data_IF_244769180962
#
_entry.id   IF_244769180962
#
_cell.length_a   1.000
_cell.length_b   1.000
_cell.length_c   1.000
_cell.angle_alpha   90.00
_cell.angle_beta   90.00
_cell.angle_gamma   90.00
#
_symmetry.space_group_name_H-M   'P 1'
#
loop_
_entity.id
_entity.type
_entity.pdbx_description
1 polymer ?
#
# COMPACT_ATOMS: atom_id res chain seq x y z
N UNK A 1 14.43 13.97 -8.72
CA UNK A 1 13.75 13.17 -7.79
C UNK A 1 13.01 12.15 -8.94
N UNK A 2 13.56 11.12 -8.40
CA UNK A 2 12.89 9.71 -9.40
C UNK A 2 11.13 9.90 -8.93
N UNK A 3 10.04 9.87 -9.81
CA UNK A 3 9.23 10.14 -9.72
C UNK A 3 8.58 8.88 -8.90
N UNK A 4 8.28 8.77 -7.84
CA UNK A 4 7.67 7.40 -7.32
C UNK A 4 6.34 7.14 -7.88
N UNK A 5 6.37 5.37 -8.04
CA UNK A 5 5.57 4.73 -8.83
C UNK A 5 4.14 5.20 -8.24
N UNK A 6 4.00 5.36 -7.47
CA UNK A 6 2.49 5.43 -6.83
C UNK A 6 2.56 6.76 -5.82
N UNK A 7 1.49 7.39 -5.77
CA UNK A 7 1.25 8.82 -5.01
C UNK A 7 1.19 8.64 -3.54
N UNK A 8 0.87 9.64 -2.44
CA UNK A 8 1.01 9.25 -1.01
C UNK A 8 -0.26 8.87 -1.20
N UNK A 9 -1.94 9.64 -2.11
CA UNK A 9 -2.81 9.23 -2.06
C UNK A 9 -3.38 7.70 -2.22
N UNK A 10 -2.28 7.28 -3.07
CA UNK A 10 -2.24 6.00 -3.55
C UNK A 10 -1.89 4.81 -2.36
N UNK A 11 -1.16 5.16 -2.24
CA UNK A 11 -0.62 4.40 -0.83
C UNK A 11 -1.47 4.42 0.22
N UNK A 12 -1.99 5.48 0.69
CA UNK A 12 -3.20 5.76 1.84
C UNK A 12 -4.22 5.21 1.07
N UNK A 13 -4.55 5.07 0.47
CA UNK A 13 -6.01 4.30 -0.27
C UNK A 13 -5.71 2.65 0.01
N UNK A 14 -4.28 2.58 -0.80
CA UNK A 14 -4.37 0.87 -0.18
C UNK A 14 -4.11 0.61 1.48
N UNK A 15 -3.49 0.91 2.00
CA UNK A 15 -3.68 0.83 3.37
C UNK A 15 -5.12 1.05 4.12
N UNK A 16 -6.03 2.21 3.85
CA UNK A 16 -7.60 1.90 4.48
C UNK A 16 -8.30 1.01 3.68
N UNK A 17 -7.87 0.38 2.46
CA UNK A 17 -8.60 -0.69 1.72
C UNK A 17 -8.34 -2.58 2.58
N UNK A 18 -6.79 -2.24 3.37
CA UNK A 18 -6.73 -2.98 4.17
C UNK A 18 -7.40 -3.15 5.73
N UNK A 19 -7.58 -1.84 6.50
CA UNK A 19 -8.24 -1.48 7.61
C UNK A 19 -9.82 -1.99 7.58
N UNK A 20 -9.80 -1.87 6.10
CA UNK A 20 -11.41 -2.07 5.98
C UNK A 20 -11.78 -3.31 5.89
N UNK A 21 -10.60 -4.51 6.26
CA UNK A 21 -10.52 -5.49 5.88
C UNK A 21 -10.03 -6.45 5.01
N UNK A 22 -9.58 -6.03 3.55
CA UNK A 22 -8.74 -6.14 2.30
C UNK A 22 -7.60 -7.36 3.10
N UNK A 23 -7.64 -8.42 2.15
CA UNK A 23 -6.54 -9.74 2.86
C UNK A 23 -4.93 -8.93 1.43
N UNK A 24 -3.80 -8.79 2.57
CA UNK A 24 -2.93 -7.70 1.64
C UNK A 24 -2.61 -8.69 0.14
N UNK A 25 -2.85 -10.11 0.66
CA UNK A 25 -1.93 -10.71 -0.81
C UNK A 25 -3.01 -10.19 -1.96
N UNK A 26 -4.09 -10.45 -1.76
CA UNK A 26 -5.09 -9.41 -2.82
C UNK A 26 -4.83 -8.17 -3.26
N UNK A 27 -4.56 -7.17 -2.36
CA UNK A 27 -4.19 -5.99 -2.44
C UNK A 27 -2.29 -5.77 -3.20
N UNK A 28 -2.07 -6.59 -2.73
CA UNK A 28 -0.54 -7.27 -3.49
C UNK A 28 -0.63 -7.18 -4.73
N UNK A 29 -1.55 -8.49 -5.17
CA UNK A 29 -1.88 -8.74 -7.02
C UNK A 29 -2.53 -7.70 -7.58
N UNK A 30 -4.14 -7.17 -6.75
CA UNK A 30 -4.63 -5.68 -7.68
C UNK A 30 -3.69 -4.57 -7.91
N UNK A 31 -2.83 -3.99 -7.12
CA UNK A 31 -2.42 -2.81 -7.00
C UNK A 31 -0.45 -3.18 -7.75
N UNK A 32 -0.34 -4.17 -7.96
CA UNK A 32 0.58 -4.86 -8.65
C UNK A 32 2.18 -4.01 -7.51
N UNK A 33 1.96 -4.82 -5.97
CA UNK A 33 2.55 -4.61 -4.74
C UNK A 33 3.19 -5.67 -4.42
N UNK A 34 4.62 -5.26 -3.60
CA UNK A 34 4.88 -6.20 -2.89
C UNK A 34 4.31 -6.38 -1.57
N UNK A 35 4.44 -7.57 -0.92
CA UNK A 35 4.00 -7.71 0.32
C UNK A 35 5.39 -6.92 1.35
N UNK A 36 6.39 -6.74 0.99
CA UNK A 36 7.12 -6.42 1.69
C UNK A 36 7.54 -4.38 1.52
N UNK A 37 6.57 -4.12 0.18
CA UNK A 37 6.50 -2.64 0.04
C UNK A 37 4.92 -2.10 0.71
N UNK A 38 3.92 -2.92 0.77
CA UNK A 38 2.99 -2.82 1.47
C UNK A 38 3.40 -2.92 3.60
N UNK A 39 4.01 -3.78 3.52
CA UNK A 39 4.59 -3.53 4.94
C UNK A 39 5.58 -1.87 6.05
N UNK A 40 6.42 -1.93 4.22
CA UNK A 40 7.10 -0.65 4.30
C UNK A 40 5.89 0.47 4.75
N UNK A 41 5.07 0.65 3.74
CA UNK A 41 4.08 1.59 3.81
C UNK A 41 3.56 1.84 4.75
N UNK A 42 3.32 0.94 5.57
CA UNK A 42 1.88 0.58 6.86
C UNK A 42 3.23 1.40 7.84
N UNK A 43 4.76 0.85 7.67
CA UNK A 43 5.08 1.36 8.98
C UNK A 43 5.81 3.04 8.65
N UNK A 44 5.72 3.14 7.21
CA UNK A 44 5.54 5.02 7.19
C UNK A 44 4.85 5.59 7.28
N UNK A 45 3.05 5.49 7.12
CA UNK A 45 2.08 6.20 7.24
C UNK A 45 1.42 5.33 7.57
N UNK A 46 1.02 4.43 8.37
CA UNK A 46 0.11 3.78 8.93
C UNK A 46 -0.14 4.48 10.35
N UNK A 47 0.43 5.51 11.24
CA UNK A 47 0.63 6.09 12.38
C UNK A 47 1.50 5.27 13.62
#
# INVERSE_FOLDING_TARGET
MKRSRFTEEQIIGVLREHEAGAVVAELCRKHGLSSATFYAWKAKYGG
#
